data_IF_864999570857
#
_entry.id   IF_864999570857
#
_cell.length_a   1.000
_cell.length_b   1.000
_cell.length_c   1.000
_cell.angle_alpha   90.00
_cell.angle_beta   90.00
_cell.angle_gamma   90.00
#
_symmetry.space_group_name_H-M   'P 1'
#
loop_
_entity.id
_entity.type
_entity.pdbx_description
1 polymer ?
#
# COMPACT_ATOMS: atom_id res chain seq x y z
N UNK A 1 34.83 50.26 -9.56
CA UNK A 1 34.36 51.10 -10.81
C UNK A 1 33.11 49.77 -11.73
N UNK A 2 32.39 49.37 -11.39
CA UNK A 2 30.97 49.89 -10.62
C UNK A 2 29.97 48.12 -10.04
N UNK A 3 29.65 48.53 -8.53
CA UNK A 3 28.76 47.47 -8.22
C UNK A 3 27.34 48.15 -8.93
N UNK A 4 26.06 46.83 -8.76
CA UNK A 4 24.68 46.91 -8.60
C UNK A 4 24.57 45.93 -9.47
N UNK A 5 23.22 45.22 -8.86
CA UNK A 5 22.27 45.23 -7.93
C UNK A 5 21.66 43.37 -8.02
N UNK A 6 21.37 43.06 -6.90
CA UNK A 6 20.61 42.26 -6.56
C UNK A 6 18.86 42.77 -6.36
N UNK A 7 17.95 41.59 -7.13
CA UNK A 7 16.66 42.08 -6.48
C UNK A 7 15.75 39.99 -6.88
N UNK A 8 15.74 39.52 -5.44
CA UNK A 8 15.10 39.75 -4.40
C UNK A 8 13.27 39.12 -5.44
N UNK A 9 13.20 38.14 -4.86
CA UNK A 9 12.04 37.49 -4.23
C UNK A 9 10.58 38.51 -4.21
N UNK A 10 9.43 37.37 -4.91
CA UNK A 10 8.37 37.37 -4.12
C UNK A 10 7.65 35.86 -4.19
N UNK A 11 7.58 35.31 -3.17
CA UNK A 11 6.69 34.19 -2.73
C UNK A 11 5.50 34.85 -2.49
N UNK A 12 3.92 33.94 -3.20
CA UNK A 12 2.76 33.97 -2.51
C UNK A 12 2.34 32.96 -2.25
N UNK A 13 2.57 33.16 -0.71
CA UNK A 13 1.78 32.53 0.37
C UNK A 13 0.59 33.07 0.46
N UNK A 14 -0.72 32.29 0.31
CA UNK A 14 -2.22 32.43 0.27
C UNK A 14 -2.60 31.80 1.79
N UNK A 15 -2.62 32.60 2.91
CA UNK A 15 -2.89 31.94 3.70
C UNK A 15 -3.93 32.48 4.72
N UNK A 16 -5.23 32.07 5.09
CA UNK A 16 -6.28 33.12 6.45
C UNK A 16 -6.98 34.32 5.83
N UNK A 17 -8.16 34.05 6.13
CA UNK A 17 -9.25 34.60 7.39
C UNK A 17 -10.51 34.15 6.99
N UNK A 18 -11.21 32.66 8.11
CA UNK A 18 -11.41 32.98 9.50
C UNK A 18 -12.98 34.22 9.11
N UNK A 19 -14.08 33.85 9.22
CA UNK A 19 -15.46 34.46 9.55
C UNK A 19 -15.84 33.49 10.79
N UNK A 20 -16.41 34.52 11.64
CA UNK A 20 -16.95 33.84 13.36
C UNK A 20 -18.30 34.51 12.67
N UNK A 21 -19.19 33.65 13.40
CA UNK A 21 -20.65 33.57 13.12
C UNK A 21 -21.28 32.56 14.62
N UNK A 22 -21.94 33.80 15.41
CA UNK A 22 -22.16 33.22 16.68
C UNK A 22 -23.48 32.29 17.39
N UNK A 23 -23.36 31.39 18.30
CA UNK A 23 -23.89 31.16 19.25
C UNK A 23 -25.66 30.72 18.89
N UNK A 24 -26.31 28.98 19.96
CA UNK A 24 -26.94 29.37 20.83
C UNK A 24 -27.60 27.71 20.88
N UNK A 25 -27.20 27.14 22.42
CA UNK A 25 -27.77 26.49 23.25
C UNK A 25 -28.30 24.93 22.89
N UNK A 26 -27.50 24.09 23.90
CA UNK A 26 -27.61 23.62 25.19
C UNK A 26 -28.17 21.90 24.51
N UNK A 27 -27.76 20.86 24.87
CA UNK A 27 -28.21 19.45 25.65
C UNK A 27 -27.46 18.63 25.54
N UNK A 28 -26.95 17.86 26.99
CA UNK A 28 -26.47 16.21 27.04
C UNK A 28 -25.86 15.89 26.39
N UNK A 29 -24.63 15.76 26.94
CA UNK A 29 -23.36 14.72 26.32
C UNK A 29 -23.67 13.41 26.86
N UNK A 30 -24.03 12.54 26.11
CA UNK A 30 -24.42 10.99 26.45
C UNK A 30 -22.88 10.28 26.62
N UNK A 31 -22.87 9.75 27.87
CA UNK A 31 -21.79 8.68 28.34
C UNK A 31 -21.69 7.76 26.92
N UNK A 32 -20.65 7.51 26.86
CA UNK A 32 -20.19 6.17 25.96
C UNK A 32 -20.23 4.38 27.04
N UNK A 33 -21.09 4.26 26.68
CA UNK A 33 -21.77 2.51 27.50
C UNK A 33 -20.40 2.03 26.72
N UNK A 34 -19.74 1.23 28.04
CA UNK A 34 -18.62 0.33 27.70
C UNK A 34 -19.48 -0.81 27.50
N UNK A 35 -20.06 -0.96 26.09
CA UNK A 35 -19.67 -2.38 25.73
C UNK A 35 -19.01 -2.94 24.70
N UNK A 36 -17.89 -3.04 25.30
CA UNK A 36 -16.91 -4.23 24.65
C UNK A 36 -17.30 -5.50 24.00
N UNK A 37 -17.90 -5.45 22.75
CA UNK A 37 -18.02 -6.47 22.33
C UNK A 37 -16.78 -6.46 21.62
N UNK A 38 -15.81 -7.14 21.94
CA UNK A 38 -14.57 -7.67 21.51
C UNK A 38 -14.73 -8.84 20.72
N UNK A 39 -14.77 -9.05 19.46
CA UNK A 39 -14.27 -9.95 18.73
C UNK A 39 -12.92 -11.03 19.70
N UNK A 40 -12.89 -12.32 20.25
CA UNK A 40 -12.27 -12.91 21.11
C UNK A 40 -10.77 -12.96 20.41
N UNK A 41 -9.89 -11.76 21.04
CA UNK A 41 -8.49 -11.90 20.78
C UNK A 41 -7.76 -12.71 21.05
N UNK A 42 -7.24 -13.26 19.88
CA UNK A 42 -6.07 -14.88 20.09
C UNK A 42 -5.58 -14.76 21.69
N UNK A 43 -5.84 -15.75 22.51
CA UNK A 43 -5.49 -15.86 23.26
C UNK A 43 -4.40 -16.74 23.55
N UNK A 44 -2.70 -16.17 23.41
CA UNK A 44 -2.01 -16.95 23.67
C UNK A 44 -1.60 -18.10 24.95
N UNK A 45 -1.00 -18.81 24.58
CA UNK A 45 -0.45 -19.30 25.79
C UNK A 45 0.82 -18.66 26.73
N UNK A 46 0.16 -18.70 28.20
CA UNK A 46 1.48 -18.04 28.92
C UNK A 46 2.27 -18.60 29.65
N UNK A 47 2.79 -18.17 30.65
CA UNK A 47 4.13 -18.91 31.23
C UNK A 47 3.56 -20.77 31.90
N UNK A 48 5.04 -20.97 31.69
CA UNK A 48 4.43 -22.70 32.58
C UNK A 48 3.94 -22.87 33.83
N UNK A 49 3.42 -23.37 34.32
CA UNK A 49 3.03 -23.63 35.78
C UNK A 49 3.79 -23.75 36.43
N UNK A 50 4.29 -23.14 37.79
CA UNK A 50 5.41 -23.35 38.55
C UNK A 50 5.55 -24.75 39.15
N UNK A 51 4.39 -25.73 39.59
CA UNK A 51 4.13 -26.84 40.13
C UNK A 51 4.22 -28.03 39.16
N UNK A 52 3.06 -27.81 37.93
CA UNK A 52 3.01 -28.83 36.83
C UNK A 52 4.04 -28.68 35.66
N UNK A 53 4.58 -27.05 35.17
CA UNK A 53 5.25 -27.35 34.66
C UNK A 53 4.22 -26.77 33.18
N UNK A 54 2.95 -27.14 33.41
CA UNK A 54 2.27 -26.99 32.30
C UNK A 54 2.01 -25.73 31.51
N UNK A 55 1.73 -25.13 30.22
CA UNK A 55 1.96 -23.89 29.52
C UNK A 55 0.24 -24.30 29.46
N UNK A 56 -0.40 -22.64 29.73
CA UNK A 56 -1.27 -22.83 29.94
C UNK A 56 -2.36 -21.33 29.02
N UNK A 57 -3.44 -21.28 28.27
CA UNK A 57 -3.75 -19.84 28.18
C UNK A 57 -3.93 -18.70 29.31
N UNK A 58 -3.32 -17.60 28.56
CA UNK A 58 -2.42 -16.70 29.35
C UNK A 58 -3.87 -15.43 30.06
N UNK A 59 -5.25 -15.88 29.66
CA UNK A 59 -6.44 -15.43 30.18
C UNK A 59 -6.53 -15.93 31.53
N UNK A 60 -6.26 -17.18 31.71
CA UNK A 60 -6.28 -18.59 32.81
C UNK A 60 -5.45 -17.96 33.80
N UNK A 61 -5.53 -17.69 35.01
CA UNK A 61 -4.39 -16.81 36.12
C UNK A 61 -4.51 -17.90 37.21
N UNK A 62 -5.26 -19.12 36.96
CA UNK A 62 -5.38 -20.15 37.64
C UNK A 62 -4.81 -21.78 36.71
N UNK A 63 -3.86 -22.45 37.08
CA UNK A 63 -3.44 -23.72 35.93
C UNK A 63 -4.96 -24.81 36.34
N UNK A 64 -4.72 -25.21 35.02
CA UNK A 64 -6.15 -26.19 34.63
C UNK A 64 -5.66 -27.37 35.31
N UNK A 65 -4.53 -27.58 35.17
CA UNK A 65 -4.09 -28.86 35.72
C UNK A 65 -3.83 -29.12 36.97
N UNK A 66 -3.06 -28.12 38.00
CA UNK A 66 -2.97 -28.46 39.32
C UNK A 66 -2.96 -27.43 40.24
N UNK A 67 -4.07 -26.64 39.42
CA UNK A 67 -4.98 -25.15 40.24
C UNK A 67 -4.14 -23.83 41.18
N UNK A 68 -2.78 -24.45 41.00
CA UNK A 68 -1.47 -22.99 41.18
C UNK A 68 -1.90 -22.01 40.58
N UNK A 69 -1.81 -20.82 40.90
CA UNK A 69 -1.61 -19.46 40.76
C UNK A 69 -0.46 -18.90 39.93
N UNK A 70 0.78 -19.51 40.51
CA UNK A 70 2.23 -19.39 40.04
C UNK A 70 2.10 -20.11 38.71
N UNK A 71 2.92 -19.21 37.75
CA UNK A 71 3.61 -19.51 36.61
C UNK A 71 5.10 -19.33 36.60
N UNK A 72 6.27 -19.76 36.32
CA UNK A 72 7.34 -19.36 36.15
C UNK A 72 8.08 -19.47 34.31
N UNK A 73 9.05 -18.63 34.48
CA UNK A 73 10.10 -18.80 33.54
C UNK A 73 10.24 -19.79 32.58
N UNK A 74 10.15 -19.99 31.40
CA UNK A 74 10.64 -21.22 30.46
C UNK A 74 12.09 -21.75 30.98
N UNK A 75 12.67 -20.50 30.76
CA UNK A 75 13.87 -20.75 31.16
C UNK A 75 14.63 -20.90 32.91
N UNK A 76 14.48 -22.18 32.83
CA UNK A 76 15.51 -22.58 34.53
C UNK A 76 16.78 -22.28 33.51
N UNK A 77 17.38 -21.23 34.43
CA UNK A 77 18.42 -20.74 34.56
C UNK A 77 19.20 -21.17 35.55
N UNK A 78 19.54 -22.51 35.71
CA UNK A 78 20.03 -23.47 36.50
C UNK A 78 20.83 -22.22 37.77
N UNK A 79 20.75 -22.03 38.95
CA UNK A 79 21.61 -21.16 39.47
C UNK A 79 22.80 -21.45 39.57
N UNK A 80 23.42 -21.60 39.10
CA UNK A 80 25.16 -21.58 39.22
C UNK A 80 25.13 -21.09 40.95
N UNK A 81 25.97 -21.61 41.68
CA UNK A 81 26.33 -20.78 42.96
C UNK A 81 27.13 -19.98 42.86
N UNK A 82 26.55 -18.66 42.43
CA UNK A 82 27.14 -17.62 42.38
C UNK A 82 28.01 -17.32 43.81
N UNK A 83 29.33 -17.67 44.01
CA UNK A 83 30.13 -17.20 44.99
C UNK A 83 30.07 -15.65 45.32
N UNK A 84 29.74 -15.15 46.00
CA UNK A 84 30.03 -13.69 46.18
C UNK A 84 31.20 -13.22 45.49
N UNK A 85 31.35 -12.83 44.05
CA UNK A 85 32.42 -11.86 43.88
C UNK A 85 32.05 -10.22 44.41
N UNK A 86 32.93 -10.01 45.20
CA UNK A 86 32.48 -8.79 45.75
C UNK A 86 32.07 -7.56 44.43
N UNK A 87 31.17 -7.33 44.60
CA UNK A 87 30.34 -6.77 43.32
C UNK A 87 31.45 -5.39 43.50
N UNK A 88 32.33 -5.05 42.51
CA UNK A 88 32.63 -3.81 42.93
C UNK A 88 32.05 -3.07 41.92
N UNK A 89 31.52 -1.79 42.28
CA UNK A 89 31.14 -1.04 42.24
C UNK A 89 31.05 -0.54 39.91
N UNK A 90 32.31 -0.30 39.97
CA UNK A 90 32.92 -0.26 38.67
C UNK A 90 32.79 -1.25 37.67
N UNK A 91 32.73 -2.36 38.01
CA UNK A 91 32.52 -3.58 36.83
C UNK A 91 30.89 -3.51 36.44
N UNK A 92 30.20 -3.48 37.15
CA UNK A 92 28.43 -3.02 36.88
C UNK A 92 28.46 -1.99 35.58
N UNK A 93 29.04 -0.93 35.95
CA UNK A 93 29.27 -0.14 34.79
C UNK A 93 30.06 0.34 33.65
N UNK A 94 30.99 -0.76 33.89
CA UNK A 94 31.76 -0.93 32.61
C UNK A 94 30.96 -1.50 31.92
N UNK A 95 30.38 -3.06 32.33
CA UNK A 95 29.69 -3.70 31.60
C UNK A 95 28.26 -3.26 30.75
N UNK A 96 27.49 -2.42 31.58
CA UNK A 96 26.36 -1.48 31.24
C UNK A 96 26.83 -0.68 29.86
N UNK A 97 28.26 -0.07 30.35
CA UNK A 97 28.74 0.78 28.91
C UNK A 97 29.32 -0.17 27.60
N UNK A 98 29.75 -1.12 28.20
CA UNK A 98 30.18 -1.95 26.64
C UNK A 98 28.55 -2.45 25.91
N UNK A 99 27.60 -2.89 27.23
CA UNK A 99 26.41 -3.62 26.55
C UNK A 99 25.66 -2.39 25.86
N UNK A 100 25.51 -1.18 26.36
CA UNK A 100 25.03 0.10 25.65
C UNK A 100 26.23 0.03 24.17
N UNK A 101 27.22 0.09 23.68
CA UNK A 101 27.99 0.32 23.19
C UNK A 101 28.00 -1.18 21.93
N UNK A 102 27.94 -2.21 22.03
CA UNK A 102 27.17 -3.40 21.70
C UNK A 102 25.73 -3.62 20.76
N UNK A 103 24.70 -2.47 21.74
CA UNK A 103 23.61 -2.60 21.56
C UNK A 103 23.42 -1.16 20.09
N UNK A 104 23.99 -0.35 20.35
CA UNK A 104 24.34 0.98 19.35
C UNK A 104 24.90 -0.05 17.86
N UNK A 105 26.04 -0.66 18.09
CA UNK A 105 26.90 -1.27 16.94
C UNK A 105 25.69 -2.47 16.34
N UNK A 106 24.73 -3.12 17.32
CA UNK A 106 23.93 -4.13 16.32
C UNK A 106 22.76 -3.19 15.99
N UNK A 107 22.55 -2.40 16.38
CA UNK A 107 21.35 -1.10 15.94
C UNK A 107 21.53 -0.65 14.61
N UNK A 108 22.96 -0.13 14.77
CA UNK A 108 23.55 0.52 13.27
C UNK A 108 23.51 -0.28 12.38
N UNK A 109 24.10 -1.79 13.09
CA UNK A 109 24.32 -2.79 11.46
C UNK A 109 22.45 -3.62 11.01
N UNK A 110 21.99 -3.47 12.06
CA UNK A 110 20.33 -3.74 11.54
C UNK A 110 19.46 -2.95 10.22
N UNK A 111 20.08 -1.35 11.15
CA UNK A 111 19.34 -0.43 10.49
C UNK A 111 20.07 -0.32 9.11
N UNK A 112 21.48 -0.83 9.30
CA UNK A 112 21.72 -0.64 7.45
C UNK A 112 21.50 -1.73 6.57
N UNK A 113 21.78 -2.90 7.32
CA UNK A 113 21.33 -4.05 6.42
C UNK A 113 19.48 -3.87 5.76
N UNK A 114 19.04 -3.64 6.96
CA UNK A 114 17.33 -2.98 6.78
C UNK A 114 16.88 -1.89 5.93
N UNK A 115 17.79 -1.20 5.86
CA UNK A 115 17.84 -0.14 4.54
C UNK A 115 18.08 -0.33 3.01
N UNK A 116 19.42 -1.54 3.09
CA UNK A 116 20.13 -1.79 1.48
C UNK A 116 18.69 -2.81 0.99
N UNK A 117 17.87 -3.57 1.86
CA UNK A 117 17.15 -4.67 1.74
C UNK A 117 15.73 -4.02 0.74
N UNK A 118 15.53 -2.71 2.04
CA UNK A 118 14.16 -2.06 1.51
C UNK A 118 14.56 -1.15 0.62
N UNK A 119 15.27 -0.55 -0.01
CA UNK A 119 15.39 0.28 -1.14
C UNK A 119 15.99 -0.15 -2.34
N UNK A 120 16.10 -1.57 -2.35
CA UNK A 120 16.24 -2.41 -3.22
C UNK A 120 14.58 -2.88 -3.81
N UNK A 121 13.91 -3.08 -2.74
CA UNK A 121 12.56 -3.45 -3.32
C UNK A 121 11.47 -2.26 -3.28
N UNK A 122 11.46 -1.13 -2.96
CA UNK A 122 10.60 -0.21 -2.39
C UNK A 122 10.77 0.96 -3.44
N UNK A 123 11.62 0.67 -4.61
CA UNK A 123 12.30 1.61 -5.19
C UNK A 123 11.62 1.38 -7.36
N UNK A 124 10.68 0.36 -7.12
CA UNK A 124 10.61 -0.48 -8.31
C UNK A 124 9.43 0.04 -8.92
N UNK A 125 9.00 0.26 -10.26
CA UNK A 125 7.96 -0.04 -10.83
C UNK A 125 7.01 -0.67 -10.61
N UNK A 126 5.57 -0.13 -9.90
CA UNK A 126 5.20 -1.52 -9.69
C UNK A 126 4.59 -2.44 -11.35
N UNK A 127 4.66 -1.68 -12.52
CA UNK A 127 4.37 -2.16 -13.66
C UNK A 127 5.60 -2.68 -14.45
N UNK A 128 7.18 -3.11 -13.58
CA UNK A 128 8.12 -3.56 -14.08
C UNK A 128 8.11 -3.84 -15.10
N UNK A 129 6.79 -5.16 -15.38
CA UNK A 129 6.62 -6.32 -16.77
C UNK A 129 6.67 -5.47 -18.18
N UNK A 130 6.49 -3.91 -17.97
CA UNK A 130 6.37 -3.22 -19.07
C UNK A 130 7.81 -2.30 -19.31
N UNK A 131 8.57 -2.64 -18.71
CA UNK A 131 10.31 -2.36 -19.04
C UNK A 131 10.85 -2.84 -19.61
N UNK A 132 11.31 -3.24 -20.52
CA UNK A 132 12.57 -3.35 -21.19
C UNK A 132 14.06 -3.18 -21.16
N UNK A 133 13.89 -2.98 -19.85
CA UNK A 133 15.26 -2.61 -19.30
C UNK A 133 15.53 -2.23 -18.20
N UNK A 134 16.00 -0.51 -18.50
CA UNK A 134 16.21 -0.04 -16.93
C UNK A 134 14.95 0.13 -16.35
N UNK A 135 14.73 -0.09 -14.46
CA UNK A 135 14.14 0.13 -13.47
C UNK A 135 14.08 2.40 -13.24
N UNK A 136 13.31 3.11 -13.56
CA UNK A 136 13.27 4.14 -12.60
C UNK A 136 12.51 3.62 -11.26
N UNK A 137 13.02 4.90 -9.90
CA UNK A 137 13.09 4.58 -8.66
C UNK A 137 11.85 5.30 -8.34
N UNK A 138 10.40 4.52 -8.89
CA UNK A 138 9.18 4.97 -8.25
C UNK A 138 8.56 3.86 -8.42
N UNK A 139 7.27 4.13 -7.18
CA UNK A 139 6.24 3.03 -7.18
C UNK A 139 5.72 3.36 -8.71
N UNK A 140 5.38 4.03 -9.50
CA UNK A 140 5.14 4.19 -10.97
C UNK A 140 5.65 5.55 -11.79
N UNK A 141 6.82 5.16 -12.51
CA UNK A 141 7.30 5.64 -13.69
C UNK A 141 6.81 6.48 -14.13
N UNK A 142 7.67 7.60 -14.70
CA UNK A 142 6.79 9.18 -15.52
C UNK A 142 6.19 8.06 -17.21
N UNK A 143 6.86 7.33 -17.85
CA UNK A 143 6.83 6.62 -18.76
C UNK A 143 5.63 6.10 -18.68
N UNK A 144 5.18 4.73 -17.48
CA UNK A 144 4.60 3.77 -17.22
C UNK A 144 3.09 5.16 -16.94
N UNK A 145 3.34 5.98 -16.30
CA UNK A 145 2.19 7.23 -16.17
C UNK A 145 1.70 7.53 -17.74
N UNK A 146 2.78 8.10 -18.40
CA UNK A 146 2.43 8.83 -19.37
C UNK A 146 2.38 8.04 -20.17
N UNK A 147 2.29 6.61 -20.55
CA UNK A 147 1.66 5.82 -21.68
C UNK A 147 0.07 5.98 -21.64
N UNK A 148 -0.12 5.70 -19.87
CA UNK A 148 -1.84 5.15 -19.75
C UNK A 148 -1.99 5.97 -19.89
N UNK A 149 -1.56 7.50 -19.79
CA UNK A 149 -2.69 8.76 -19.63
C UNK A 149 -2.94 8.95 -21.41
N UNK A 150 -1.59 8.59 -21.94
CA UNK A 150 -1.85 8.76 -23.51
C UNK A 150 -2.91 7.69 -24.21
N UNK A 151 -3.20 6.47 -23.50
CA UNK A 151 -3.78 5.46 -24.06
C UNK A 151 -5.53 5.95 -23.98
N UNK A 152 -5.43 6.77 -22.84
CA UNK A 152 -6.71 7.34 -22.08
C UNK A 152 -7.48 8.78 -23.08
N UNK A 153 -6.38 9.18 -23.60
CA UNK A 153 -6.46 10.25 -24.36
C UNK A 153 -7.05 9.81 -25.69
N UNK A 154 -6.12 8.92 -26.56
CA UNK A 154 -6.81 8.02 -27.22
C UNK A 154 -8.41 7.47 -27.27
N UNK A 155 -8.10 7.35 -26.18
CA UNK A 155 -9.84 6.92 -26.30
C UNK A 155 -10.70 7.44 -26.10
N UNK A 156 -10.52 8.96 -25.25
CA UNK A 156 -11.44 9.91 -25.35
C UNK A 156 -11.35 10.99 -26.93
N UNK A 157 -10.50 10.53 -27.15
CA UNK A 157 -10.55 10.94 -28.75
C UNK A 157 -11.33 10.09 -29.73
N UNK A 158 -11.19 8.89 -29.50
CA UNK A 158 -12.14 7.88 -30.20
C UNK A 158 -13.46 8.08 -30.08
N UNK A 159 -14.06 8.49 -28.97
CA UNK A 159 -15.70 8.75 -28.33
C UNK A 159 -15.64 10.54 -29.15
N UNK A 160 -14.76 11.23 -29.70
CA UNK A 160 -15.04 12.35 -30.43
C UNK A 160 -15.22 12.35 -31.98
N UNK A 161 -15.98 11.27 -32.38
CA UNK A 161 -15.82 11.13 -33.57
C UNK A 161 -16.78 11.93 -34.36
N UNK A 162 -16.99 12.70 -35.48
CA UNK A 162 -17.74 13.25 -35.91
C UNK A 162 -18.95 12.53 -36.19
N UNK A 163 -20.26 13.56 -35.83
CA UNK A 163 -21.32 13.10 -36.59
C UNK A 163 -21.81 12.82 -37.86
N UNK A 164 -21.01 13.25 -38.86
CA UNK A 164 -21.28 13.12 -40.12
C UNK A 164 -20.71 12.20 -40.47
N UNK A 165 -19.50 11.29 -39.79
CA UNK A 165 -19.08 10.39 -40.21
C UNK A 165 -19.37 9.46 -39.18
N UNK A 166 -20.17 9.45 -38.24
CA UNK A 166 -20.70 8.11 -37.41
C UNK A 166 -22.29 7.82 -38.38
N UNK A 167 -22.36 9.01 -39.12
CA UNK A 167 -23.71 8.97 -39.81
C UNK A 167 -23.66 8.06 -41.26
N UNK A 168 -21.98 8.66 -41.40
CA UNK A 168 -21.98 7.36 -42.93
C UNK A 168 -21.63 5.99 -42.95
N UNK A 169 -21.18 5.81 -41.36
CA UNK A 169 -20.87 4.37 -40.81
C UNK A 169 -21.77 4.04 -40.69
N UNK A 170 -23.19 4.52 -40.09
CA UNK A 170 -24.64 3.91 -39.63
C UNK A 170 -24.92 3.87 -41.08
N UNK A 171 -24.85 4.43 -42.03
CA UNK A 171 -25.39 4.38 -43.56
C UNK A 171 -25.19 3.39 -44.34
N UNK A 172 -23.57 3.36 -44.69
CA UNK A 172 -23.28 2.18 -44.61
C UNK A 172 -23.22 0.79 -44.43
N UNK A 173 -23.46 0.65 -43.20
CA UNK A 173 -23.68 -0.63 -42.24
C UNK A 173 -25.54 -1.33 -42.49
N UNK A 174 -26.45 -0.18 -42.46
CA UNK A 174 -27.67 -0.45 -42.75
C UNK A 174 -27.39 -1.08 -43.87
N UNK A 175 -26.96 -0.37 -45.31
CA UNK A 175 -27.22 -0.48 -46.35
C UNK A 175 -27.12 -1.73 -47.22
N UNK A 176 -26.09 -2.92 -46.14
CA UNK A 176 -25.06 -3.71 -46.79
C UNK A 176 -25.86 -4.97 -46.22
N UNK A 177 -26.50 -5.03 -45.35
CA UNK A 177 -28.24 -5.88 -44.95
C UNK A 177 -29.57 -5.71 -44.46
N UNK A 178 -30.42 -5.14 -45.74
CA UNK A 178 -31.36 -4.64 -45.47
C UNK A 178 -32.48 -5.76 -45.26
N UNK A 179 -32.26 -6.69 -45.30
CA UNK A 179 -33.22 -7.50 -45.51
C UNK A 179 -34.10 -8.38 -43.72
N UNK A 180 -33.51 -8.06 -42.84
CA UNK A 180 -33.92 -8.16 -41.09
C UNK A 180 -33.66 -6.61 -40.58
N UNK A 181 -34.99 -5.92 -40.54
CA UNK A 181 -34.57 -4.43 -39.94
C UNK A 181 -33.69 -4.86 -38.42
N UNK A 182 -33.89 -5.66 -37.60
CA UNK A 182 -33.36 -5.64 -36.07
C UNK A 182 -32.05 -6.17 -36.52
N UNK A 183 -31.47 -6.80 -37.61
CA UNK A 183 -30.06 -7.14 -38.02
C UNK A 183 -29.09 -5.81 -38.27
N UNK A 184 -30.45 -5.06 -38.70
CA UNK A 184 -29.33 -3.26 -39.28
C UNK A 184 -28.83 -2.92 -38.34
N UNK A 185 -29.78 -2.60 -37.14
CA UNK A 185 -29.19 -1.88 -36.04
C UNK A 185 -28.17 -2.74 -35.60
N UNK A 186 -28.14 -4.01 -35.55
CA UNK A 186 -27.00 -4.40 -34.53
C UNK A 186 -25.52 -4.54 -35.86
N UNK A 187 -25.45 -4.56 -36.83
CA UNK A 187 -25.06 -4.40 -37.53
C UNK A 187 -24.14 -2.84 -37.58
N UNK A 188 -25.33 -2.03 -37.73
CA UNK A 188 -24.76 -0.11 -37.65
C UNK A 188 -23.81 -0.14 -36.11
N UNK A 189 -24.12 -0.60 -35.15
CA UNK A 189 -23.62 -0.72 -33.88
C UNK A 189 -22.40 -1.37 -33.75
N UNK A 190 -22.35 -2.64 -34.15
CA UNK A 190 -21.16 -3.58 -34.59
C UNK A 190 -19.95 -2.46 -35.70
N UNK A 191 -20.56 -1.55 -36.26
CA UNK A 191 -19.89 -0.78 -37.23
C UNK A 191 -19.39 0.64 -36.68
N UNK A 192 -20.07 0.93 -35.37
CA UNK A 192 -19.39 1.95 -34.75
C UNK A 192 -18.68 1.90 -33.69
N UNK A 193 -18.99 0.62 -33.10
CA UNK A 193 -18.02 0.21 -32.27
C UNK A 193 -16.70 -0.24 -32.86
N UNK A 194 -16.81 -1.21 -33.88
CA UNK A 194 -15.57 -1.14 -34.76
C UNK A 194 -14.70 -0.30 -34.76
N UNK A 195 -15.11 1.01 -35.49
CA UNK A 195 -14.25 2.27 -35.93
C UNK A 195 -13.67 3.08 -34.65
N UNK A 196 -14.44 2.87 -33.26
CA UNK A 196 -14.30 3.55 -32.26
C UNK A 196 -12.92 2.45 -31.71
N UNK A 197 -13.12 1.67 -31.38
CA UNK A 197 -11.77 0.55 -30.56
C UNK A 197 -10.99 0.65 -32.06
N UNK A 198 -10.82 0.58 -33.32
CA UNK A 198 -9.08 0.99 -34.40
C UNK A 198 -8.48 2.30 -33.62
N UNK A 199 -9.91 3.40 -33.67
CA UNK A 199 -9.11 4.66 -32.95
C UNK A 199 -8.55 4.87 -31.78
N UNK A 200 -9.07 4.12 -30.63
CA UNK A 200 -8.59 4.30 -29.60
C UNK A 200 -7.27 3.46 -29.47
N UNK A 201 -6.33 2.84 -31.04
CA UNK A 201 -5.35 1.73 -30.94
C UNK A 201 -5.90 0.34 -30.43
N UNK A 202 -7.23 0.28 -29.32
CA UNK A 202 -7.46 -1.50 -29.39
C UNK A 202 -7.51 -2.44 -30.34
N UNK A 203 -6.61 -2.97 -30.88
CA UNK A 203 -6.56 -3.74 -31.89
C UNK A 203 -7.70 -4.71 -32.04
N UNK A 204 -8.01 -4.49 -33.10
CA UNK A 204 -9.20 -5.54 -33.67
C UNK A 204 -8.85 -7.07 -33.42
N UNK A 205 -8.68 -7.41 -31.72
CA UNK A 205 -8.21 -8.85 -31.89
C UNK A 205 -9.38 -9.98 -31.61
N UNK A 206 -9.75 -10.16 -32.93
CA UNK A 206 -10.49 -11.15 -33.11
C UNK A 206 -8.88 -11.99 -32.96
N UNK A 207 -8.77 -12.59 -31.70
CA UNK A 207 -7.53 -13.04 -31.29
C UNK A 207 -6.51 -13.63 -32.10
N UNK A 208 -5.40 -13.96 -31.82
CA UNK A 208 -3.98 -14.35 -31.81
C UNK A 208 -4.59 -15.86 -32.85
N UNK A 209 -5.40 -15.68 -34.12
CA UNK A 209 -5.46 -17.30 -34.90
C UNK A 209 -4.96 -17.11 -35.82
N UNK A 210 -3.49 -18.01 -35.42
CA UNK A 210 -2.70 -18.88 -36.46
C UNK A 210 -2.56 -18.09 -38.09
N UNK A 211 -1.86 -18.16 -38.44
CA UNK A 211 -1.71 -17.96 -40.19
C UNK A 211 -2.08 -19.73 -40.72
N UNK A 212 -3.26 -19.61 -41.50
CA UNK A 212 -3.29 -20.65 -42.09
C UNK A 212 -2.24 -21.04 -43.47
N UNK A 213 -1.53 -21.86 -43.09
CA UNK A 213 -0.20 -22.28 -43.92
C UNK A 213 -1.18 -22.92 -44.97
N UNK A 214 -0.64 -22.89 -46.01
CA UNK A 214 -0.91 -24.15 -47.31
C UNK A 214 -2.98 -24.54 -47.81
#
# INVERSE_FOLDING_TARGET
MESRGVQQAQEKNVTHSVITGQERHGAERPLPASDTSSDPKAVGYGLPCSNCRAYYPSDLNICPVCKSAERVSPRAVAALPVAPLAASPDSGAQLEDERERFLRELKSQAFATHTQINAAATFRCVLEQNHTGDFEPAAVCHTCYSEMRQQADRLEAALHMDVKEAAQIVYAAVWADTSDPSKTYLNAAAALLSQMRQRAGIGLLLGSNSSLSH
#
